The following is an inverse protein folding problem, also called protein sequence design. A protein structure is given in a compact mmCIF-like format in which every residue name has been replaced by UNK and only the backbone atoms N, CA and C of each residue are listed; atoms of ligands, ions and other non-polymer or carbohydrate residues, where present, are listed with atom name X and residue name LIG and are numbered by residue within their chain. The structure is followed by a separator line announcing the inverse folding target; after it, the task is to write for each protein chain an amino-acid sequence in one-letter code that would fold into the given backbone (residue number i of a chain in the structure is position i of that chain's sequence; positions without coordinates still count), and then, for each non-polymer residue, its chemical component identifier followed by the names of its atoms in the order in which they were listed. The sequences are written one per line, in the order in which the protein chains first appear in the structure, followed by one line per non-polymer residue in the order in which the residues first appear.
data_IF_669729902447
#
_entry.id   IF_669729902447
#
_cell.length_a   1.000
_cell.length_b   1.000
_cell.length_c   1.000
_cell.angle_alpha   90.00
_cell.angle_beta   90.00
_cell.angle_gamma   90.00
#
_symmetry.space_group_name_H-M   'P 1'
#
loop_
_entity.id
_entity.type
_entity.pdbx_description
1 polymer ?
#
# COMPACT_ATOMS: atom_id res chain seq x y z
N UNK A 1 -18.09 4.42 -65.94
CA UNK A 1 -17.91 3.75 -64.99
C UNK A 1 -16.92 2.95 -64.46
N UNK A 2 -16.62 3.66 -63.17
CA UNK A 2 -17.25 3.33 -61.80
C UNK A 2 -16.69 2.11 -61.20
N UNK A 3 -15.73 2.36 -59.76
CA UNK A 3 -16.00 2.96 -59.07
C UNK A 3 -14.49 2.91 -58.06
N UNK A 4 -14.13 3.79 -57.30
CA UNK A 4 -12.40 3.61 -56.95
C UNK A 4 -12.25 3.20 -55.45
N UNK A 5 -11.31 2.34 -55.46
CA UNK A 5 -10.36 1.62 -54.25
C UNK A 5 -10.04 2.97 -53.27
N UNK A 6 -11.23 3.33 -52.87
CA UNK A 6 -11.33 3.73 -51.28
C UNK A 6 -10.80 3.29 -50.44
N UNK A 7 -9.81 3.16 -49.74
CA UNK A 7 -8.49 2.71 -48.84
C UNK A 7 -9.41 3.30 -47.94
N UNK A 8 -9.85 2.82 -45.91
CA UNK A 8 -10.52 3.08 -45.35
C UNK A 8 -9.44 3.51 -44.28
N UNK A 9 -8.50 4.29 -44.09
CA UNK A 9 -7.26 4.11 -43.05
C UNK A 9 -7.60 5.12 -41.71
N UNK A 10 -8.99 5.94 -41.89
CA UNK A 10 -8.96 7.15 -41.37
C UNK A 10 -9.84 6.63 -39.84
N UNK A 11 -10.04 5.10 -39.53
CA UNK A 11 -10.99 4.72 -38.26
C UNK A 11 -9.45 4.64 -37.29
N UNK A 12 -8.14 4.60 -37.79
CA UNK A 12 -7.37 3.90 -36.45
C UNK A 12 -6.24 5.15 -36.00
N UNK A 13 -6.89 6.15 -36.47
CA UNK A 13 -6.31 7.57 -35.95
C UNK A 13 -7.33 8.10 -34.73
N UNK A 14 -8.48 7.53 -34.82
CA UNK A 14 -9.23 8.67 -33.82
C UNK A 14 -8.95 8.09 -32.30
N UNK A 15 -8.52 6.76 -32.21
CA UNK A 15 -8.46 6.22 -31.06
C UNK A 15 -7.39 6.76 -30.35
N UNK A 16 -6.02 7.71 -31.02
CA UNK A 16 -5.04 7.64 -30.50
C UNK A 16 -5.13 9.28 -30.21
N UNK A 17 -6.29 9.99 -30.56
CA UNK A 17 -6.25 11.02 -30.27
C UNK A 17 -6.87 11.71 -28.89
N UNK A 18 -7.88 10.35 -28.64
CA UNK A 18 -8.73 10.65 -27.25
C UNK A 18 -8.11 10.16 -25.66
N UNK A 19 -7.69 8.91 -26.12
CA UNK A 19 -7.25 7.75 -25.10
C UNK A 19 -5.99 8.49 -24.01
N UNK A 20 -4.99 9.07 -25.15
CA UNK A 20 -4.19 9.51 -23.89
C UNK A 20 -4.43 10.73 -23.36
N UNK A 21 -5.34 11.55 -23.77
CA UNK A 21 -5.65 13.00 -22.80
C UNK A 21 -6.94 12.71 -21.72
N UNK A 22 -7.46 11.47 -21.73
CA UNK A 22 -8.17 10.75 -20.99
C UNK A 22 -7.29 10.02 -19.61
N UNK A 23 -6.74 9.52 -19.86
CA UNK A 23 -5.50 8.76 -19.42
C UNK A 23 -4.60 9.44 -18.11
N UNK A 24 -4.59 11.06 -19.15
CA UNK A 24 -3.67 12.20 -18.58
C UNK A 24 -4.69 12.94 -17.43
N UNK A 25 -5.96 12.81 -17.73
CA UNK A 25 -6.59 13.45 -16.62
C UNK A 25 -7.51 12.62 -15.33
N UNK A 26 -7.18 11.27 -15.53
CA UNK A 26 -7.96 10.49 -14.93
C UNK A 26 -6.42 10.73 -13.70
N UNK A 27 -5.06 10.36 -14.18
CA UNK A 27 -3.93 10.80 -13.45
C UNK A 27 -4.09 10.90 -12.05
N UNK A 28 -4.47 11.77 -11.89
CA UNK A 28 -4.04 12.62 -10.16
C UNK A 28 -5.43 11.90 -9.52
N UNK A 29 -6.88 11.78 -10.05
CA UNK A 29 -7.10 11.06 -9.35
C UNK A 29 -6.87 9.46 -8.78
N UNK A 30 -6.14 9.04 -10.07
CA UNK A 30 -5.69 7.41 -9.23
C UNK A 30 -4.34 7.55 -8.48
N UNK A 31 -3.49 9.06 -9.10
CA UNK A 31 -2.20 8.77 -8.04
C UNK A 31 -2.15 8.49 -6.92
N UNK A 32 -3.73 8.91 -5.90
CA UNK A 32 -3.12 8.44 -4.25
C UNK A 32 -3.47 6.96 -3.82
N UNK A 33 -4.06 6.11 -4.94
CA UNK A 33 -3.47 4.44 -5.03
C UNK A 33 -2.62 3.90 -5.22
N UNK A 34 -1.59 4.76 -5.45
CA UNK A 34 -0.67 4.72 -5.99
C UNK A 34 0.98 4.93 -5.30
N UNK A 35 0.77 5.68 -4.53
CA UNK A 35 1.65 6.72 -3.68
C UNK A 35 1.87 6.72 -2.42
N UNK A 36 3.27 5.55 -2.51
CA UNK A 36 3.08 5.22 -1.22
C UNK A 36 3.75 6.45 -0.21
N UNK A 37 4.46 7.51 -0.43
CA UNK A 37 5.09 8.65 0.10
C UNK A 37 4.38 9.21 1.31
N UNK A 38 3.19 9.24 2.05
CA UNK A 38 2.63 9.29 2.95
C UNK A 38 2.78 8.24 4.27
N UNK A 39 2.39 7.15 3.59
CA UNK A 39 3.14 5.92 4.19
C UNK A 39 4.62 5.73 4.86
N UNK A 40 5.41 5.61 3.69
CA UNK A 40 7.25 6.33 3.98
C UNK A 40 7.16 7.27 5.11
N UNK A 41 6.74 8.31 4.44
CA UNK A 41 6.84 9.83 5.95
C UNK A 41 6.46 9.29 7.03
N UNK A 42 5.56 8.81 7.60
CA UNK A 42 4.63 7.85 8.95
C UNK A 42 6.14 6.99 9.31
N UNK A 43 6.10 6.19 8.27
CA UNK A 43 6.95 5.25 9.11
C UNK A 43 8.60 5.83 9.60
N UNK A 44 9.35 7.10 8.77
CA UNK A 44 10.41 7.55 8.86
C UNK A 44 10.25 8.34 10.53
N UNK A 45 8.87 9.07 10.77
CA UNK A 45 8.76 9.38 11.59
C UNK A 45 8.72 8.78 12.91
N UNK A 46 8.44 7.44 13.01
CA UNK A 46 7.92 6.28 13.45
C UNK A 46 9.64 5.84 13.95
N UNK A 47 10.12 5.74 12.97
CA UNK A 47 12.06 5.23 13.24
C UNK A 47 12.39 6.61 13.80
N UNK A 48 12.20 8.04 13.67
CA UNK A 48 12.85 8.70 14.44
C UNK A 48 12.85 8.75 15.75
N UNK A 49 11.42 8.36 16.40
CA UNK A 49 11.15 8.22 17.52
C UNK A 49 11.35 6.88 18.31
N UNK A 50 12.61 6.34 17.39
CA UNK A 50 12.98 5.05 18.09
C UNK A 50 11.54 4.02 18.29
N UNK A 51 11.04 3.97 17.94
CA UNK A 51 9.70 3.11 17.47
C UNK A 51 10.19 1.49 16.62
N UNK A 52 10.13 0.49 17.37
CA UNK A 52 10.93 -0.69 16.05
C UNK A 52 9.60 -0.43 15.27
N UNK A 53 10.14 -1.15 14.02
CA UNK A 53 8.99 -1.51 13.08
C UNK A 53 9.42 -2.69 12.06
N UNK A 54 8.30 -3.28 12.10
CA UNK A 54 7.96 -5.01 11.67
C UNK A 54 7.13 -4.84 10.15
N UNK A 55 7.47 -5.77 9.11
CA UNK A 55 6.81 -6.12 8.34
C UNK A 55 6.21 -7.30 8.47
N UNK A 56 5.06 -7.47 7.68
CA UNK A 56 3.86 -9.31 7.42
C UNK A 56 4.15 -9.74 6.37
N UNK A 57 5.22 -10.25 6.07
CA UNK A 57 5.42 -11.41 5.02
C UNK A 57 6.79 -10.87 3.97
N UNK A 58 6.98 -10.76 2.54
CA UNK A 58 7.78 -10.45 2.03
C UNK A 58 7.83 -8.78 1.51
N UNK A 59 8.79 -8.10 2.32
CA UNK A 59 9.41 -6.93 2.15
C UNK A 59 10.13 -6.59 1.10
N UNK A 60 9.67 -5.51 -0.05
CA UNK A 60 10.55 -5.30 -1.31
C UNK A 60 11.47 -3.52 -0.69
N UNK A 61 12.17 -3.28 0.33
CA UNK A 61 12.54 -1.81 0.49
C UNK A 61 12.02 -0.48 0.03
N UNK A 62 10.44 -1.13 -0.52
CA UNK A 62 9.51 0.23 -0.71
C UNK A 62 9.77 1.57 0.35
N UNK A 63 9.28 1.11 1.66
CA UNK A 63 9.36 2.13 2.30
C UNK A 63 10.50 2.35 2.59
N UNK A 64 11.64 1.72 2.75
CA UNK A 64 13.14 2.29 2.98
C UNK A 64 13.24 3.00 2.32
N UNK A 65 13.25 3.20 0.64
CA UNK A 65 13.77 3.95 -0.43
C UNK A 65 12.74 4.96 -0.02
N UNK A 66 11.52 5.48 0.20
CA UNK A 66 10.92 6.35 -0.33
C UNK A 66 11.41 7.13 0.95
N UNK A 67 10.99 6.66 2.24
CA UNK A 67 11.15 7.72 3.86
C UNK A 67 12.29 7.37 3.86
N UNK A 68 13.07 7.09 3.17
CA UNK A 68 14.74 7.56 3.98
C UNK A 68 14.82 6.51 4.62
N UNK A 69 14.39 5.43 5.37
CA UNK A 69 14.80 4.69 6.51
C UNK A 69 15.62 4.16 6.56
N UNK A 70 16.18 4.71 7.88
CA UNK A 70 18.04 4.20 8.18
C UNK A 70 18.05 2.54 8.34
N UNK A 71 17.20 2.23 9.27
CA UNK A 71 17.55 0.74 9.83
C UNK A 71 16.43 -0.11 8.83
N UNK A 72 16.68 -1.36 9.01
CA UNK A 72 16.08 -2.35 8.42
C UNK A 72 14.19 -2.97 9.02
N UNK A 73 13.74 -2.96 8.19
CA UNK A 73 12.32 -3.24 8.83
C UNK A 73 12.29 -4.72 9.02
N UNK A 74 12.04 -5.38 10.41
CA UNK A 74 12.31 -6.54 11.01
C UNK A 74 11.28 -7.41 9.84
N UNK A 75 11.43 -8.57 8.96
CA UNK A 75 10.71 -9.12 7.92
C UNK A 75 9.99 -9.95 8.94
N UNK A 76 8.68 -10.37 9.21
CA UNK A 76 7.79 -11.55 9.71
C UNK A 76 7.08 -12.42 8.84
N UNK A 77 7.60 -13.77 8.94
CA UNK A 77 6.50 -14.69 7.48
C UNK A 77 5.71 -15.42 8.33
N UNK A 78 5.74 -15.17 9.59
CA UNK A 78 4.45 -16.30 10.02
C UNK A 78 3.78 -15.84 11.40
N UNK A 79 2.49 -16.21 11.44
CA UNK A 79 1.89 -15.36 12.69
C UNK A 79 2.24 -15.64 14.00
N UNK A 80 3.17 -16.35 14.23
CA UNK A 80 3.97 -16.99 15.22
C UNK A 80 5.30 -15.98 15.34
N UNK A 81 5.68 -15.85 14.73
CA UNK A 81 6.74 -14.97 14.90
C UNK A 81 6.43 -13.13 14.70
N UNK A 82 5.36 -13.37 14.36
CA UNK A 82 4.29 -11.67 14.33
C UNK A 82 4.35 -11.59 16.09
N UNK A 83 3.21 -12.33 16.74
CA UNK A 83 3.05 -12.55 17.58
C UNK A 83 4.35 -12.68 19.08
N UNK A 84 5.22 -13.15 18.61
CA UNK A 84 6.44 -13.22 19.38
C UNK A 84 6.93 -11.67 19.24
N UNK A 85 7.00 -11.29 18.02
CA UNK A 85 7.44 -10.11 18.11
C UNK A 85 6.80 -8.60 18.42
N UNK A 86 5.39 -8.76 18.34
CA UNK A 86 4.83 -7.79 18.88
C UNK A 86 5.20 -7.92 20.48
N UNK A 87 5.20 -9.13 21.67
CA UNK A 87 5.05 -9.11 22.64
C UNK A 87 6.46 -8.47 23.34
N UNK A 88 7.62 -8.91 22.43
CA UNK A 88 8.96 -8.13 22.37
C UNK A 88 8.90 -6.70 22.42
N UNK A 89 8.08 -6.17 21.83
CA UNK A 89 8.11 -4.81 21.08
C UNK A 89 6.93 -4.07 21.05
N UNK A 90 6.38 -3.52 22.37
CA UNK A 90 5.33 -3.05 22.81
C UNK A 90 4.36 -1.67 22.27
N UNK A 91 6.58 -1.12 22.28
CA UNK A 91 5.66 -0.12 21.44
C UNK A 91 6.16 0.07 20.05
N UNK A 92 6.11 -0.67 19.42
CA UNK A 92 6.44 -1.51 18.05
C UNK A 92 5.51 -0.94 16.96
N UNK A 93 5.49 -1.03 15.70
CA UNK A 93 4.60 -1.19 15.14
C UNK A 93 4.82 -1.78 13.48
N UNK A 94 3.62 -3.14 13.51
CA UNK A 94 3.58 -4.12 12.55
C UNK A 94 2.78 -3.42 11.28
N UNK A 95 3.48 -3.56 9.99
CA UNK A 95 3.02 -3.22 8.58
C UNK A 95 2.25 -4.31 8.07
N UNK A 96 1.40 -4.08 8.33
CA UNK A 96 -0.06 -5.35 7.17
C UNK A 96 -0.60 -5.01 5.93
N UNK A 97 -0.64 -5.65 5.01
CA UNK A 97 -1.39 -5.37 3.75
C UNK A 97 -2.77 -6.68 3.82
N UNK A 98 -3.82 -5.89 4.08
CA UNK A 98 -4.82 -6.55 3.75
C UNK A 98 -5.55 -6.12 2.46
N UNK A 99 -6.53 -7.25 2.03
CA UNK A 99 -7.31 -6.79 1.00
C UNK A 99 -8.38 -6.06 1.07
N UNK A 100 -8.93 -6.19 2.46
CA UNK A 100 -10.43 -6.14 2.61
C UNK A 100 -10.72 -6.23 4.61
N UNK A 101 -10.09 -5.53 4.96
CA UNK A 101 -9.46 -5.11 6.54
C UNK A 101 -11.23 -4.48 6.69
N UNK A 102 -11.85 -5.58 8.12
CA UNK A 102 -12.91 -5.30 8.55
C UNK A 102 -13.06 -3.74 8.95
N UNK A 103 -13.65 -3.19 9.46
CA UNK A 103 -14.03 -1.85 9.83
C UNK A 103 -13.00 -1.72 11.22
N UNK A 104 -13.45 -2.85 12.24
CA UNK A 104 -12.39 -3.09 13.44
C UNK A 104 -11.25 -3.03 13.20
N UNK A 105 -10.80 -3.84 12.62
CA UNK A 105 -8.85 -3.43 12.05
C UNK A 105 -8.27 -2.39 11.61
N UNK A 106 -9.47 -1.41 10.74
CA UNK A 106 -8.86 -0.26 10.59
C UNK A 106 -8.85 0.57 11.39
N UNK A 107 -10.01 0.79 12.34
CA UNK A 107 -9.74 1.72 13.73
C UNK A 107 -8.29 1.26 14.70
N UNK A 108 -8.34 -0.10 14.59
CA UNK A 108 -7.16 -0.80 15.73
C UNK A 108 -5.65 -0.21 14.88
N UNK A 109 -5.79 -0.50 13.44
CA UNK A 109 -4.22 0.11 13.08
C UNK A 109 -4.15 1.70 13.44
N UNK A 110 -4.75 2.60 13.78
CA UNK A 110 -4.77 3.80 13.71
C UNK A 110 -4.27 4.80 12.37
N UNK A 111 -3.22 4.23 11.19
CA UNK A 111 -3.34 4.40 9.93
C UNK A 111 -3.40 3.54 9.34
N UNK A 112 -4.08 3.45 8.06
CA UNK A 112 -4.35 2.90 6.84
C UNK A 112 -3.92 3.72 5.50
N UNK A 113 -3.68 3.24 4.63
CA UNK A 113 -3.70 3.27 2.76
C UNK A 113 -3.77 2.62 2.36
N UNK A 114 -4.87 3.05 0.78
CA UNK A 114 -4.92 1.84 0.12
C UNK A 114 -3.44 2.03 -1.09
N UNK A 115 -3.42 1.36 -1.36
CA UNK A 115 -2.79 1.02 -2.20
C UNK A 115 -2.78 -0.42 -3.39
N UNK A 116 -2.35 -0.34 -4.78
CA UNK A 116 -3.06 -1.38 -5.35
C UNK A 116 -4.20 -2.05 -5.44
N UNK A 117 -4.96 -2.16 -5.30
CA UNK A 117 -6.35 -3.14 -4.77
C UNK A 117 -5.95 -3.71 -3.25
N UNK A 118 -5.26 -3.36 -2.42
CA UNK A 118 -4.93 -3.23 -0.86
C UNK A 118 -4.87 -2.11 0.09
N UNK A 119 -5.14 -2.32 1.34
CA UNK A 119 -4.98 -1.48 2.10
C UNK A 119 -3.61 -2.31 2.88
N UNK A 120 -2.60 -1.33 2.93
CA UNK A 120 -1.29 -1.20 4.14
C UNK A 120 -2.04 -0.69 5.38
N UNK A 121 -1.83 -0.94 6.31
CA UNK A 121 -1.91 -0.91 8.04
C UNK A 121 -0.83 -0.49 8.55
N UNK A 122 -0.47 0.30 9.19
CA UNK A 122 0.61 0.32 10.45
C UNK A 122 -0.22 -0.20 11.82
N UNK A 123 -0.16 -1.16 12.28
CA UNK A 123 -0.55 -1.39 13.60
C UNK A 123 0.15 -1.66 14.74
N UNK A 124 0.09 -0.65 15.82
CA UNK A 124 0.75 -0.58 17.19
C UNK A 124 0.77 -2.41 17.81
N UNK A 125 1.99 -2.25 18.33
CA UNK A 125 2.24 -4.26 18.46
C UNK A 125 1.65 -4.49 19.74
N UNK A 126 1.23 -3.78 20.80
CA UNK A 126 0.77 -3.65 21.56
C UNK A 126 -1.39 -3.99 21.58
N UNK A 127 -1.61 -3.34 20.20
CA UNK A 127 -2.96 -3.77 19.69
C UNK A 127 -3.22 -5.24 18.84
N UNK A 128 -2.02 -5.60 18.85
CA UNK A 128 -1.32 -7.00 17.58
C UNK A 128 -3.24 -8.06 18.03
N UNK A 129 -2.96 -8.62 19.25
CA UNK A 129 -3.56 -9.50 19.79
C UNK A 129 -5.42 -9.24 19.24
N UNK A 130 -5.69 -7.70 19.27
CA UNK A 130 -7.14 -6.91 19.39
C UNK A 130 -6.91 -7.00 17.73
N UNK A 131 -6.33 -6.74 16.69
CA UNK A 131 -6.28 -6.77 15.54
C UNK A 131 -6.59 -8.22 14.64
N UNK A 132 -6.23 -8.98 15.40
CA UNK A 132 -5.93 -10.40 14.40
C UNK A 132 -7.26 -10.89 14.80
N UNK A 133 -7.94 -11.21 16.51
CA UNK A 133 -8.96 -10.92 16.95
C UNK A 133 -10.39 -10.59 16.26
N UNK A 134 -10.17 -9.25 15.30
CA UNK A 134 -11.16 -8.43 14.64
C UNK A 134 -11.29 -8.86 13.43
N UNK A 135 -10.29 -9.73 13.10
CA UNK A 135 -10.59 -10.29 11.16
C UNK A 135 -11.51 -11.74 11.51
N UNK A 136 -11.36 -12.02 12.61
CA UNK A 136 -12.56 -13.33 12.76
C UNK A 136 -13.67 -13.43 13.28
N UNK A 137 -14.18 -12.16 13.41
CA UNK A 137 -15.57 -12.03 13.22
C UNK A 137 -16.23 -11.57 11.94
#
# INVERSE_FOLDING_TARGET
MGAPWATRPLQRFALWGILPPLLLLISPAIRGYYDLRPMAERLATLEAQSRPLAYVGEYHDQFRFLGRLVTDMTTLDDDRAVTEWAARHPRGHIIEKRREPTPRQVEIAGYHQPYRGRIYLIVPADRWPAFIAAGDD
#
